data_IF_196618717321
#
_entry.id   IF_196618717321
#
_cell.length_a   1.000
_cell.length_b   1.000
_cell.length_c   1.000
_cell.angle_alpha   90.00
_cell.angle_beta   90.00
_cell.angle_gamma   90.00
#
_symmetry.space_group_name_H-M   'P 1'
#
loop_
_entity.id
_entity.type
_entity.pdbx_description
1 polymer ?
#
# COMPACT_ATOMS: atom_id res chain seq x y z
N UNK A 1 -8.88 -14.77 0.64
CA UNK A 1 -7.49 -14.40 0.17
C UNK A 1 -6.70 -15.58 0.39
N UNK A 2 -6.43 -16.56 1.49
CA UNK A 2 -5.17 -17.83 1.30
C UNK A 2 -5.58 -18.44 0.30
N UNK A 3 -7.21 -19.04 -0.41
CA UNK A 3 -7.16 -19.77 -1.43
C UNK A 3 -6.62 -19.73 -2.93
N UNK A 4 -7.11 -18.05 -2.89
CA UNK A 4 -6.57 -17.19 -3.90
C UNK A 4 -4.86 -17.47 -3.92
N UNK A 5 -4.27 -16.92 -3.23
CA UNK A 5 -2.81 -17.07 -2.60
C UNK A 5 -2.05 -18.39 -2.87
N UNK A 6 -2.53 -19.54 -2.20
CA UNK A 6 -2.86 -20.66 -2.82
C UNK A 6 -2.71 -20.68 -4.09
N UNK A 7 -3.68 -20.65 -4.80
CA UNK A 7 -3.71 -20.92 -6.37
C UNK A 7 -2.88 -20.07 -7.00
N UNK A 8 -2.39 -18.54 -6.97
CA UNK A 8 -1.28 -18.16 -7.38
C UNK A 8 -0.03 -18.82 -7.01
N UNK A 9 0.41 -19.80 -6.30
CA UNK A 9 1.45 -20.65 -6.14
C UNK A 9 2.36 -20.01 -4.71
N UNK A 10 1.83 -19.32 -3.49
CA UNK A 10 2.37 -18.80 -2.73
C UNK A 10 2.43 -20.75 -1.89
N UNK A 11 3.43 -20.81 -1.58
CA UNK A 11 3.81 -21.15 -0.18
C UNK A 11 4.12 -20.99 0.70
N UNK A 12 3.27 -21.42 2.28
CA UNK A 12 3.60 -21.50 3.39
C UNK A 12 3.73 -22.52 4.14
N UNK A 13 4.22 -22.21 5.63
CA UNK A 13 4.41 -23.72 6.14
C UNK A 13 2.88 -23.89 7.21
N UNK A 14 3.00 -25.44 6.98
CA UNK A 14 1.55 -25.62 7.43
C UNK A 14 1.27 -25.56 9.00
N UNK A 15 1.90 -24.92 9.25
CA UNK A 15 1.72 -24.26 11.05
C UNK A 15 1.01 -22.58 10.41
N UNK A 16 1.22 -21.78 9.47
CA UNK A 16 1.07 -20.55 8.82
C UNK A 16 -0.46 -20.14 9.07
N UNK A 17 -1.14 -19.11 9.79
CA UNK A 17 -2.34 -19.00 9.83
C UNK A 17 -2.55 -17.66 10.05
N UNK A 18 -3.31 -16.92 9.22
CA UNK A 18 -3.93 -15.18 8.92
C UNK A 18 -4.90 -15.83 10.23
N UNK A 19 -4.60 -14.71 11.19
CA UNK A 19 -5.78 -14.24 12.23
C UNK A 19 -5.71 -12.76 12.82
N UNK A 20 -7.07 -12.58 12.99
CA UNK A 20 -7.68 -11.07 13.63
C UNK A 20 -7.95 -11.32 14.99
N UNK A 21 -7.37 -10.32 16.10
CA UNK A 21 -7.85 -10.16 17.13
C UNK A 21 -8.86 -9.55 17.43
N UNK A 22 -9.14 -8.36 16.25
CA UNK A 22 -9.92 -6.78 16.91
C UNK A 22 -11.25 -7.07 15.65
N UNK A 23 -10.96 -8.13 14.73
CA UNK A 23 -11.74 -7.97 13.19
C UNK A 23 -11.85 -6.66 12.19
N UNK A 24 -10.38 -6.26 12.56
CA UNK A 24 -10.10 -4.97 11.75
C UNK A 24 -8.67 -4.61 11.69
N UNK A 25 -7.99 -5.65 12.03
CA UNK A 25 -6.55 -5.94 11.53
C UNK A 25 -6.14 -7.81 11.67
N UNK A 26 -5.53 -7.59 10.23
CA UNK A 26 -5.19 -9.36 9.87
C UNK A 26 -3.50 -9.66 10.11
N UNK A 27 -3.12 -10.42 11.26
CA UNK A 27 -1.63 -10.72 11.61
C UNK A 27 -1.42 -12.11 11.38
N UNK A 28 -0.40 -12.34 11.13
CA UNK A 28 0.39 -13.91 11.15
C UNK A 28 0.32 -14.48 12.55
N UNK A 29 -0.21 -15.85 12.71
CA UNK A 29 0.34 -16.52 13.64
C UNK A 29 0.87 -17.50 13.29
N UNK A 30 1.38 -18.58 14.25
CA UNK A 30 2.00 -19.64 13.44
C UNK A 30 1.44 -20.74 15.33
N UNK A 31 1.06 -21.97 14.38
CA UNK A 31 -0.63 -23.14 15.69
C UNK A 31 1.09 -23.79 16.22
N UNK A 32 2.32 -23.79 15.63
CA UNK A 32 3.42 -24.60 16.18
C UNK A 32 4.59 -23.69 16.35
N UNK A 33 5.93 -24.32 17.34
CA UNK A 33 6.98 -23.61 17.47
C UNK A 33 7.27 -23.97 16.16
N UNK A 34 8.47 -22.65 15.11
CA UNK A 34 9.01 -22.95 13.83
C UNK A 34 10.42 -22.05 14.53
N UNK A 35 11.65 -23.62 14.03
CA UNK A 35 12.75 -23.09 14.20
C UNK A 35 12.92 -22.11 13.67
N UNK A 36 14.11 -20.93 14.59
CA UNK A 36 14.76 -19.90 13.86
C UNK A 36 15.78 -20.47 12.44
N UNK A 37 15.53 -19.25 11.40
CA UNK A 37 15.61 -19.71 10.20
C UNK A 37 15.19 -20.41 9.68
N UNK A 38 13.85 -20.94 9.67
CA UNK A 38 12.90 -21.88 9.09
C UNK A 38 12.36 -20.76 7.94
N UNK A 39 12.14 -21.70 6.62
CA UNK A 39 11.16 -20.90 6.11
C UNK A 39 9.48 -20.87 6.25
N UNK A 40 8.89 -19.80 6.71
CA UNK A 40 7.96 -19.40 6.58
C UNK A 40 6.58 -19.07 5.36
N UNK A 41 7.20 -17.94 4.83
CA UNK A 41 6.26 -18.24 3.72
C UNK A 41 7.28 -17.74 2.44
N UNK A 42 7.10 -18.10 1.44
CA UNK A 42 7.33 -17.76 -0.28
C UNK A 42 6.29 -17.56 -0.92
N UNK A 43 6.54 -16.16 -1.30
CA UNK A 43 5.41 -15.26 -2.41
C UNK A 43 6.02 -15.08 -3.58
N UNK A 44 5.34 -15.55 -5.12
CA UNK A 44 5.78 -16.01 -6.47
C UNK A 44 5.85 -14.54 -7.29
N UNK A 45 7.06 -13.97 -7.53
CA UNK A 45 7.24 -12.72 -8.52
C UNK A 45 5.99 -12.20 -8.78
N UNK A 46 5.31 -13.43 -9.66
CA UNK A 46 4.13 -12.08 -10.39
C UNK A 46 3.13 -12.02 -9.53
N UNK A 47 2.49 -12.61 -7.52
CA UNK A 47 2.22 -11.64 -6.94
C UNK A 47 2.41 -10.22 -6.12
N UNK A 48 3.72 -10.08 -7.01
CA UNK A 48 4.46 -8.51 -6.43
C UNK A 48 4.52 -7.42 -6.82
N UNK A 49 3.85 -6.54 -6.34
CA UNK A 49 2.99 -5.22 -7.08
C UNK A 49 4.25 -4.31 -6.99
N UNK A 50 5.20 -4.26 -7.95
CA UNK A 50 6.24 -3.19 -8.06
C UNK A 50 6.08 -1.67 -9.02
N UNK A 51 6.49 -0.93 -8.44
CA UNK A 51 6.11 0.68 -8.89
C UNK A 51 6.55 0.27 -10.51
N UNK A 52 7.69 -0.04 -10.67
CA UNK A 52 8.99 -0.38 -11.85
C UNK A 52 7.41 -0.89 -13.03
N UNK A 53 6.74 -2.03 -12.73
CA UNK A 53 5.56 -2.74 -13.36
C UNK A 53 4.52 -1.79 -13.38
N UNK A 54 3.99 -1.23 -12.66
CA UNK A 54 3.02 -0.08 -12.44
C UNK A 54 3.29 0.83 -13.71
N UNK A 55 4.20 1.27 -13.62
CA UNK A 55 4.56 2.36 -14.74
C UNK A 55 4.93 1.51 -16.28
N UNK A 56 5.44 0.15 -16.83
CA UNK A 56 5.55 -0.14 -17.64
C UNK A 56 3.93 -0.53 -18.04
N UNK A 57 2.90 -0.62 -17.27
CA UNK A 57 1.60 -1.45 -17.68
C UNK A 57 0.67 0.02 -17.66
N UNK A 58 0.76 1.23 -16.84
CA UNK A 58 -0.19 2.53 -16.87
C UNK A 58 0.72 3.15 -18.27
N UNK A 59 1.70 3.39 -18.36
CA UNK A 59 2.43 4.16 -18.94
C UNK A 59 2.70 5.47 -18.42
N UNK A 60 3.58 6.04 -18.80
CA UNK A 60 3.59 7.71 -17.81
C UNK A 60 2.90 8.62 -18.10
N UNK A 61 2.64 9.19 -16.97
CA UNK A 61 1.64 10.31 -16.74
C UNK A 61 2.51 11.62 -16.72
N UNK A 62 3.09 12.39 -17.78
CA UNK A 62 4.04 13.32 -17.95
C UNK A 62 3.63 14.91 -17.31
N UNK A 63 2.40 14.78 -17.16
CA UNK A 63 1.98 16.27 -16.49
C UNK A 63 1.49 15.80 -14.69
N UNK A 64 1.29 14.53 -14.40
CA UNK A 64 1.72 14.44 -12.96
C UNK A 64 3.20 14.61 -12.48
N UNK A 65 3.73 13.43 -13.52
CA UNK A 65 6.06 13.79 -13.16
C UNK A 65 6.17 15.45 -13.05
N UNK A 66 5.87 16.05 -14.09
CA UNK A 66 6.35 17.48 -14.18
C UNK A 66 5.40 18.44 -12.47
N UNK A 67 4.59 17.87 -12.50
CA UNK A 67 4.02 18.77 -10.54
C UNK A 67 4.71 18.11 -9.71
N UNK A 68 4.79 16.56 -9.59
CA UNK A 68 5.98 16.49 -8.80
C UNK A 68 7.17 17.29 -8.91
N UNK A 69 7.96 17.28 -9.74
CA UNK A 69 9.51 18.24 -10.40
C UNK A 69 8.91 19.60 -9.53
N UNK A 70 7.77 20.19 -10.28
CA UNK A 70 7.96 21.73 -9.63
C UNK A 70 7.52 21.58 -8.11
N UNK A 71 7.25 20.54 -7.63
CA UNK A 71 6.95 20.31 -6.37
C UNK A 71 8.27 19.71 -5.28
N UNK A 72 8.97 19.30 -6.28
CA UNK A 72 10.33 18.79 -5.23
C UNK A 72 9.83 17.59 -4.86
N UNK A 73 9.55 16.59 -5.13
CA UNK A 73 8.83 15.81 -4.60
C UNK A 73 8.75 14.10 -5.69
N UNK A 74 9.87 14.49 -6.42
CA UNK A 74 10.11 13.61 -7.69
C UNK A 74 10.29 12.11 -6.83
N UNK A 75 10.83 11.74 -6.17
CA UNK A 75 11.39 10.66 -5.15
C UNK A 75 9.79 9.96 -4.34
N UNK A 76 9.17 10.73 -4.57
CA UNK A 76 7.83 9.96 -4.44
C UNK A 76 6.91 8.90 -5.59
N UNK A 77 7.92 9.52 -6.31
CA UNK A 77 7.27 8.93 -8.23
C UNK A 77 6.92 7.39 -7.93
N UNK A 78 7.77 6.75 -7.65
CA UNK A 78 7.31 5.20 -7.36
C UNK A 78 6.53 4.92 -6.96
N UNK A 79 6.30 5.60 -5.49
CA UNK A 79 5.07 5.56 -4.84
C UNK A 79 3.59 5.99 -5.54
N UNK A 80 3.84 7.00 -6.12
CA UNK A 80 2.44 7.50 -6.72
C UNK A 80 1.61 6.18 -7.92
N UNK A 81 2.81 5.72 -9.03
CA UNK A 81 3.25 4.51 -9.60
C UNK A 81 2.08 3.77 -9.21
N UNK A 82 2.42 3.07 -8.20
CA UNK A 82 1.92 1.84 -7.27
C UNK A 82 0.84 2.56 -6.53
N UNK A 83 0.08 3.60 -5.95
CA UNK A 83 -0.74 4.21 -5.70
C UNK A 83 -1.77 4.06 -6.80
N UNK A 84 -1.53 4.59 -8.22
CA UNK A 84 -2.45 4.45 -9.49
C UNK A 84 -2.74 2.71 -9.40
N UNK A 85 -1.83 1.94 -9.89
CA UNK A 85 -1.92 0.56 -9.78
C UNK A 85 -2.91 0.32 -8.39
N UNK A 86 -2.88 0.52 -7.51
CA UNK A 86 -3.81 0.28 -6.39
C UNK A 86 -5.57 0.59 -7.16
N UNK A 87 -5.31 1.88 -7.15
CA UNK A 87 -6.88 2.39 -7.92
C UNK A 87 -7.57 1.69 -8.67
N UNK A 88 -6.47 1.50 -9.79
CA UNK A 88 -6.96 0.73 -10.96
C UNK A 88 -7.20 -0.43 -10.78
N UNK A 89 -6.66 -1.36 -10.24
CA UNK A 89 -6.99 -2.51 -9.62
C UNK A 89 -8.57 -2.70 -9.00
N UNK A 90 -8.76 -1.86 -8.08
CA UNK A 90 -9.97 -1.24 -7.36
C UNK A 90 -10.80 -1.13 -7.87
N UNK A 91 -10.72 -0.37 -8.82
CA UNK A 91 -12.22 -0.16 -10.61
C UNK A 91 -12.50 -1.32 -10.71
N UNK A 92 -11.46 -2.28 -10.99
CA UNK A 92 -11.73 -3.17 -11.88
C UNK A 92 -12.14 -4.60 -11.24
N UNK A 93 -13.12 -4.29 -9.79
CA UNK A 93 -13.58 -5.12 -8.92
C UNK A 93 -12.93 -6.96 -8.60
N UNK A 94 -13.97 -7.59 -9.05
CA UNK A 94 -14.10 -9.29 -8.99
C UNK A 94 -13.20 -9.27 -10.35
N UNK A 95 -12.94 -8.27 -11.47
CA UNK A 95 -12.47 -8.48 -12.74
C UNK A 95 -10.81 -8.70 -12.36
N UNK A 96 -10.11 -7.77 -11.27
CA UNK A 96 -8.52 -7.86 -10.87
C UNK A 96 -8.58 -9.31 -10.14
N UNK A 97 -7.25 -9.80 -10.52
CA UNK A 97 -6.47 -10.92 -10.04
C UNK A 97 -6.36 -10.35 -8.36
N UNK A 98 -6.18 -9.21 -8.27
CA UNK A 98 -5.51 -8.98 -7.05
C UNK A 98 -6.85 -8.92 -5.95
N UNK A 99 -8.43 -8.57 -6.42
CA UNK A 99 -9.55 -8.17 -6.06
C UNK A 99 -9.39 -9.30 -4.27
N UNK A 100 -8.90 -10.68 -4.12
CA UNK A 100 -9.33 -11.02 -2.62
C UNK A 100 -8.72 -10.80 -1.67
N UNK A 101 -7.11 -9.84 -2.23
CA UNK A 101 -5.98 -8.97 -0.89
C UNK A 101 -7.12 -8.18 -1.25
N UNK A 102 -7.12 -7.31 -2.18
CA UNK A 102 -7.22 -5.66 -1.73
C UNK A 102 -8.59 -5.78 -0.73
N UNK A 103 -9.85 -6.83 -0.88
CA UNK A 103 -10.83 -6.67 0.01
C UNK A 103 -10.41 -7.28 1.46
N UNK A 104 -9.45 -8.11 1.80
CA UNK A 104 -8.70 -8.00 2.78
C UNK A 104 -7.81 -7.12 3.74
N UNK A 105 -8.07 -6.10 3.01
CA UNK A 105 -7.12 -4.77 3.38
C UNK A 105 -8.03 -4.57 4.56
N UNK A 106 -7.45 -4.05 5.66
CA UNK A 106 -7.48 -3.12 6.44
C UNK A 106 -8.76 -1.40 6.04
N UNK A 107 -9.68 -1.27 6.05
CA UNK A 107 -10.37 -0.32 5.46
C UNK A 107 -10.42 0.65 6.41
N UNK A 108 -9.34 1.21 7.54
CA UNK A 108 -9.32 2.59 8.42
C UNK A 108 -7.46 2.22 8.69
N UNK A 109 -7.12 3.52 8.54
CA UNK A 109 -5.62 3.47 8.92
C UNK A 109 -5.59 4.72 9.53
N UNK A 110 -4.52 4.59 10.80
CA UNK A 110 -3.83 5.39 11.67
C UNK A 110 -3.12 6.15 11.48
N UNK A 111 -2.81 6.78 10.43
CA UNK A 111 -1.69 7.67 9.97
C UNK A 111 -2.12 9.25 9.73
N UNK A 112 -0.28 9.67 9.97
CA UNK A 112 -0.82 11.57 9.58
C UNK A 112 -1.55 11.62 8.28
N UNK A 113 -1.71 11.27 7.48
CA UNK A 113 -2.57 11.69 6.12
C UNK A 113 -4.41 11.28 6.62
N UNK A 114 -4.40 10.33 7.46
CA UNK A 114 -5.92 10.12 8.37
C UNK A 114 -5.75 11.37 9.26
N UNK A 115 -4.92 12.26 9.90
CA UNK A 115 -5.19 13.02 10.86
C UNK A 115 -6.16 14.42 10.22
N UNK A 116 -6.57 14.89 11.42
CA UNK A 116 -7.14 16.37 10.99
C UNK A 116 -5.64 17.95 11.35
N UNK A 117 -5.86 18.49 10.99
CA UNK A 117 -4.56 19.78 11.03
C UNK A 117 -4.25 19.86 12.40
N UNK A 118 -5.89 20.27 13.37
CA UNK A 118 -5.74 20.40 14.68
C UNK A 118 -4.76 19.12 15.30
N UNK A 119 -4.80 18.02 14.77
CA UNK A 119 -4.39 17.01 15.55
C UNK A 119 -2.66 16.62 15.41
N UNK A 120 -2.16 17.30 14.01
CA UNK A 120 -0.63 17.40 13.61
C UNK A 120 0.03 18.64 14.74
N UNK A 121 -0.89 20.02 14.50
CA UNK A 121 -0.12 20.75 14.91
C UNK A 121 -0.92 21.22 16.93
N UNK A 122 -1.90 20.66 17.33
CA UNK A 122 -1.88 20.79 18.72
C UNK A 122 -1.76 19.48 19.82
N UNK A 123 -2.09 18.37 18.85
CA UNK A 123 -2.26 17.39 19.98
C UNK A 123 -0.87 16.99 19.92
N UNK A 124 -0.20 16.95 18.58
CA UNK A 124 1.21 16.07 18.26
C UNK A 124 2.37 16.94 19.08
N UNK A 125 3.72 16.25 19.50
CA UNK A 125 4.65 16.89 19.72
C UNK A 125 5.04 17.79 18.54
N UNK A 126 6.45 18.47 18.74
CA UNK A 126 6.52 19.17 17.45
C UNK A 126 6.86 18.67 15.96
N UNK A 127 8.19 17.88 16.55
CA UNK A 127 8.33 16.84 15.50
C UNK A 127 7.62 15.95 14.98
N UNK A 128 6.67 14.87 15.43
CA UNK A 128 5.86 14.12 15.34
C UNK A 128 5.12 14.90 14.10
N UNK A 129 3.99 16.11 15.04
CA UNK A 129 3.40 17.01 14.76
C UNK A 129 3.83 17.49 12.93
N UNK A 130 5.04 17.93 13.04
CA UNK A 130 5.66 18.06 11.37
C UNK A 130 5.65 17.16 10.02
N UNK A 131 6.21 15.93 11.36
CA UNK A 131 6.15 14.52 10.37
C UNK A 131 4.69 13.97 9.64
N UNK A 132 3.75 14.31 10.67
CA UNK A 132 2.23 13.94 9.77
C UNK A 132 1.85 14.96 8.94
N UNK A 133 2.74 16.20 9.29
CA UNK A 133 1.85 16.99 8.60
C UNK A 133 2.35 16.96 7.13
N UNK A 134 3.87 16.62 7.14
CA UNK A 134 4.23 16.58 5.53
C UNK A 134 3.69 15.40 5.08
N UNK A 135 3.05 14.35 5.64
CA UNK A 135 2.53 13.13 4.96
C UNK A 135 1.28 13.70 4.57
N UNK A 136 0.33 14.44 5.18
CA UNK A 136 -0.85 15.14 5.06
C UNK A 136 -0.43 15.84 3.33
N UNK A 137 0.57 16.55 3.42
CA UNK A 137 1.03 17.64 2.33
C UNK A 137 1.37 16.34 1.21
N UNK A 138 2.05 15.44 1.31
CA UNK A 138 2.00 14.09 0.24
C UNK A 138 1.04 13.52 -0.13
N UNK A 139 -0.22 13.26 0.75
CA UNK A 139 -1.47 13.05 -0.27
C UNK A 139 -1.88 13.84 -0.41
N UNK A 140 -2.18 15.51 -0.35
CA UNK A 140 -2.82 16.33 -1.31
C UNK A 140 -2.13 16.41 -2.64
N UNK A 141 -0.73 16.55 -2.67
CA UNK A 141 0.35 16.15 -4.03
C UNK A 141 -0.70 14.74 -4.80
N UNK A 142 -0.72 13.88 -4.30
CA UNK A 142 -0.95 12.60 -4.54
C UNK A 142 -2.60 12.64 -5.27
N UNK A 143 -3.27 13.29 -4.49
CA UNK A 143 -4.62 13.72 -5.03
C UNK A 143 -4.78 14.94 -6.20
N UNK A 144 -4.50 15.52 -6.57
CA UNK A 144 -4.00 16.34 -7.18
C UNK A 144 -3.33 16.07 -8.29
N UNK A 145 -2.38 15.41 -8.17
CA UNK A 145 -1.65 14.30 -9.62
C UNK A 145 -3.18 13.57 -10.30
N UNK A 146 -3.98 13.10 -9.02
CA UNK A 146 -5.06 12.22 -10.05
C UNK A 146 -5.92 12.52 -11.17
N UNK A 147 -5.81 13.85 -11.08
CA UNK A 147 -6.67 14.76 -12.17
C UNK A 147 -6.03 14.54 -14.22
N UNK A 148 -4.75 13.85 -13.63
CA UNK A 148 -3.89 13.62 -15.03
C UNK A 148 -4.33 11.87 -15.28
N UNK A 149 -4.62 11.03 -14.46
CA UNK A 149 -4.81 9.73 -14.59
C UNK A 149 -6.08 9.70 -15.34
N UNK A 150 -6.18 9.69 -16.31
CA UNK A 150 -7.44 9.74 -17.70
C UNK A 150 -7.78 8.40 -17.72
N UNK A 151 -6.82 7.44 -17.10
CA UNK A 151 -7.77 5.88 -17.68
C UNK A 151 -8.55 5.18 -16.16
N UNK A 152 -8.29 6.32 -14.87
CA UNK A 152 -9.00 6.17 -14.14
C UNK A 152 -10.85 6.74 -14.22
N UNK A 153 -11.93 6.44 -13.90
CA UNK A 153 -12.78 7.23 -14.11
C UNK A 153 -13.17 8.24 -13.21
N UNK A 154 -13.81 8.75 -13.45
CA UNK A 154 -14.25 10.74 -12.56
C UNK A 154 -14.90 9.80 -11.44
N UNK A 155 -15.31 9.09 -11.10
CA UNK A 155 -15.97 8.53 -9.87
C UNK A 155 -14.28 8.39 -8.62
N UNK A 156 -13.37 7.76 -8.94
CA UNK A 156 -12.59 7.19 -8.37
C UNK A 156 -11.64 8.19 -7.88
N UNK A 157 -11.33 9.09 -9.53
CA UNK A 157 -10.61 10.57 -9.24
C UNK A 157 -11.05 11.54 -8.31
N UNK A 158 -12.49 11.47 -7.98
CA UNK A 158 -12.91 12.39 -7.29
C UNK A 158 -13.51 11.64 -5.91
N UNK A 159 -13.14 10.43 -5.63
CA UNK A 159 -13.48 10.09 -4.45
C UNK A 159 -12.37 10.12 -3.20
N UNK A 160 -12.02 11.25 -2.52
CA UNK A 160 -11.36 11.51 -1.48
C UNK A 160 -11.15 10.48 -0.57
N UNK A 161 -11.96 9.77 -0.39
CA UNK A 161 -11.88 8.56 0.83
C UNK A 161 -10.78 7.81 0.48
N UNK A 162 -11.45 6.83 -0.67
CA UNK A 162 -10.80 6.13 -2.06
C UNK A 162 -9.21 6.27 -1.98
N UNK A 163 -9.18 7.55 -2.45
CA UNK A 163 -7.73 8.29 -2.94
C UNK A 163 -6.66 8.11 -1.36
N UNK A 164 -7.17 8.56 -0.09
CA UNK A 164 -6.78 8.51 1.45
C UNK A 164 -7.01 6.73 1.74
N UNK A 165 -7.28 6.08 1.33
CA UNK A 165 -7.47 4.66 1.37
C UNK A 165 -6.26 3.79 0.77
N UNK A 166 -6.15 4.01 -0.40
CA UNK A 166 -5.17 3.30 -1.81
C UNK A 166 -3.65 4.11 -1.06
N UNK A 167 -3.45 5.49 -0.96
CA UNK A 167 -2.15 6.06 -0.19
C UNK A 167 -1.79 5.39 1.04
N UNK A 168 -2.73 5.04 2.06
CA UNK A 168 -2.05 4.29 3.31
C UNK A 168 -1.66 3.02 3.00
N UNK A 169 -2.32 2.49 1.91
CA UNK A 169 -2.38 1.22 1.64
C UNK A 169 -0.74 1.02 1.16
N UNK A 170 -0.21 1.55 0.30
CA UNK A 170 1.00 2.19 -0.42
C UNK A 170 1.74 2.23 0.97
N UNK A 171 1.71 3.49 1.45
CA UNK A 171 3.07 3.94 2.95
C UNK A 171 2.86 2.95 3.98
N UNK A 172 2.08 2.20 4.42
CA UNK A 172 2.10 1.14 5.29
C UNK A 172 2.43 0.10 5.04
N UNK A 173 2.62 -0.56 3.21
CA UNK A 173 3.21 -2.19 3.64
C UNK A 173 3.91 -2.19 2.05
N UNK A 174 4.28 -0.85 1.51
CA UNK A 174 5.56 -1.00 0.43
C UNK A 174 6.81 -1.41 1.07
N UNK A 175 7.96 -1.14 0.27
CA UNK A 175 8.84 -1.31 0.62
C UNK A 175 10.03 -0.77 -0.60
N UNK A 176 11.30 -0.49 -0.51
CA UNK A 176 12.41 -0.24 -1.21
C UNK A 176 13.20 -1.62 -1.97
N UNK A 177 13.34 -1.50 -2.95
CA UNK A 177 13.85 -2.95 -3.38
C UNK A 177 14.86 -1.85 -4.65
N UNK A 178 16.29 -3.14 -3.89
CA UNK A 178 17.40 -2.58 -5.18
C UNK A 178 17.21 -0.63 -5.73
N UNK A 179 17.46 -0.26 -7.05
CA UNK A 179 17.47 0.92 -7.34
C UNK A 179 16.57 2.03 -6.86
N UNK A 180 15.91 1.90 -6.08
CA UNK A 180 14.66 2.41 -5.89
C UNK A 180 13.11 2.09 -6.54
N UNK A 181 13.25 0.67 -6.69
CA UNK A 181 11.72 0.20 -6.78
C UNK A 181 11.16 -0.31 -5.86
N UNK A 182 9.69 0.51 -5.80
CA UNK A 182 8.90 0.37 -4.43
C UNK A 182 7.77 -0.58 -4.76
N UNK A 183 8.23 -1.81 -3.91
CA UNK A 183 7.09 -2.90 -3.51
C UNK A 183 6.24 -3.08 -2.98
N UNK A 184 4.91 -3.91 -2.98
CA UNK A 184 4.38 -4.31 -2.08
C UNK A 184 4.24 -5.82 -2.52
N UNK A 185 4.41 -7.07 -1.52
CA UNK A 185 4.18 -8.58 -1.55
C UNK A 185 3.04 -9.06 -0.60
N UNK A 186 1.97 -8.92 -1.12
CA UNK A 186 0.35 -9.75 -0.70
C UNK A 186 0.92 -10.95 0.14
N UNK A 187 0.39 -11.14 0.83
CA UNK A 187 0.62 -12.04 2.07
C UNK A 187 1.61 -11.91 3.17
N UNK A 188 2.86 -11.79 2.49
CA UNK A 188 3.81 -11.29 3.61
C UNK A 188 3.78 -9.83 4.02
N UNK A 189 2.55 -8.95 3.19
CA UNK A 189 2.43 -7.43 4.11
C UNK A 189 1.60 -7.75 5.38
N UNK A 190 1.06 -8.95 5.76
CA UNK A 190 0.31 -9.43 6.88
C UNK A 190 1.42 -9.40 8.11
N UNK A 191 2.62 -9.71 8.07
CA UNK A 191 3.44 -9.69 9.08
C UNK A 191 3.27 -8.23 9.95
N UNK A 192 2.76 -8.43 11.33
CA UNK A 192 2.85 -7.51 11.84
C UNK A 192 4.58 -7.07 12.74
N UNK A 193 5.01 -6.05 13.36
CA UNK A 193 5.85 -6.09 13.71
C UNK A 193 6.50 -6.12 14.89
N UNK A 194 7.71 -7.28 14.94
CA UNK A 194 7.73 -7.75 16.50
C UNK A 194 9.04 -7.09 16.85
N UNK A 195 9.17 -6.78 18.26
CA UNK A 195 10.00 -6.15 19.23
C UNK A 195 11.04 -7.06 19.60
N UNK A 196 10.61 -8.17 19.85
CA UNK A 196 11.43 -9.18 20.52
C UNK A 196 12.10 -9.83 19.46
N UNK A 197 13.92 -10.09 19.79
CA UNK A 197 14.86 -10.77 18.68
C UNK A 197 15.63 -11.47 19.81
#
# INVERSE_FOLDING_TARGET
MEEWAIACGVQKADCFQLTSEDGLDVGVMTTQDIPVESPVLFVPRDMILSSSQALHEIGRVDAAEELFGRLGAVDHLPHFYLFLKILTEYEMGDQSQYYPWLNSLPRYYSNGASMTHFCCSECLPPLVGKLAMNERVKFIQFFRALKYANFLSDATKNNRSLAKWAFAVVYTRCFEYGNGDVRIVPMADMFNHGTET
#
